data_IF_424365926605
#
_entry.id   IF_424365926605
#
_cell.length_a   1.000
_cell.length_b   1.000
_cell.length_c   1.000
_cell.angle_alpha   90.00
_cell.angle_beta   90.00
_cell.angle_gamma   90.00
#
_symmetry.space_group_name_H-M   'P 1'
#
loop_
_entity.id
_entity.type
_entity.pdbx_description
1 polymer ?
#
# COMPACT_ATOMS: atom_id res chain seq x y z
N UNK A 1 34.02 26.40 34.60
CA UNK A 1 34.17 25.38 33.99
C UNK A 1 32.67 24.61 33.43
N UNK A 2 32.86 23.84 32.63
CA UNK A 2 31.93 22.60 32.18
C UNK A 2 30.28 23.81 31.75
N UNK A 3 30.18 24.06 30.49
CA UNK A 3 29.77 23.54 29.31
C UNK A 3 28.23 23.27 28.49
N UNK A 4 27.26 24.34 28.54
CA UNK A 4 26.06 24.32 28.19
C UNK A 4 26.59 23.92 26.50
N UNK A 5 26.55 22.71 26.04
CA UNK A 5 26.25 21.84 24.96
C UNK A 5 24.30 21.79 24.81
N UNK A 6 24.01 22.88 23.95
CA UNK A 6 22.66 22.92 23.96
C UNK A 6 22.68 22.17 22.68
N UNK A 7 21.90 20.73 22.34
CA UNK A 7 22.07 19.71 21.35
C UNK A 7 20.85 20.67 20.47
N UNK A 8 21.17 21.70 19.69
CA UNK A 8 20.25 22.57 18.66
C UNK A 8 20.29 21.51 17.30
N UNK A 9 19.59 20.31 17.42
CA UNK A 9 19.57 19.58 16.30
C UNK A 9 18.81 20.25 15.46
N UNK A 10 19.78 20.90 14.62
CA UNK A 10 20.10 21.31 13.33
C UNK A 10 19.28 20.14 12.21
N UNK A 11 17.82 19.95 11.82
CA UNK A 11 17.50 19.05 11.06
C UNK A 11 17.75 19.77 9.49
N UNK A 12 18.91 18.97 9.42
CA UNK A 12 20.03 19.63 7.62
C UNK A 12 18.78 19.04 6.67
N UNK A 13 17.73 19.50 6.35
CA UNK A 13 16.80 19.07 5.24
C UNK A 13 17.53 19.14 4.28
N UNK A 14 18.65 18.17 3.74
CA UNK A 14 19.00 18.27 2.34
C UNK A 14 18.17 17.79 1.34
N UNK A 15 18.37 18.60 0.04
CA UNK A 15 17.17 18.43 -0.72
C UNK A 15 16.87 17.57 -1.86
N UNK A 16 16.15 16.71 -1.29
CA UNK A 16 15.36 15.65 -1.85
C UNK A 16 14.15 15.48 -1.63
N UNK A 17 13.13 15.87 -0.40
CA UNK A 17 11.70 15.66 -0.07
C UNK A 17 10.62 15.76 -0.83
N UNK A 18 11.32 17.14 -1.77
CA UNK A 18 9.98 18.23 -2.19
C UNK A 18 8.93 16.78 -2.99
N UNK A 19 9.44 15.78 -4.22
CA UNK A 19 8.17 15.30 -4.76
C UNK A 19 7.41 14.06 -3.93
N UNK A 20 7.86 13.66 -2.86
CA UNK A 20 7.20 12.39 -1.87
C UNK A 20 6.26 13.38 -0.65
N UNK A 21 6.71 14.22 -0.20
CA UNK A 21 5.91 15.16 0.36
C UNK A 21 4.74 15.68 -0.74
N UNK A 22 4.78 16.31 -1.85
CA UNK A 22 3.77 16.34 -2.46
C UNK A 22 2.94 15.15 -3.08
N UNK A 23 3.25 14.05 -3.26
CA UNK A 23 2.73 12.83 -3.48
C UNK A 23 1.89 12.52 -2.63
N UNK A 24 2.40 12.32 -1.05
CA UNK A 24 1.66 11.82 -0.42
C UNK A 24 0.49 12.89 0.39
N UNK A 25 0.82 13.77 0.13
CA UNK A 25 0.00 15.22 0.23
C UNK A 25 -1.03 15.39 -0.58
N UNK A 26 -1.19 14.98 -1.64
CA UNK A 26 -2.06 15.00 -3.21
C UNK A 26 -2.69 13.71 -2.74
N UNK A 27 -2.31 12.36 -2.03
CA UNK A 27 -2.65 10.98 -2.12
C UNK A 27 -4.10 11.29 -1.05
N UNK A 28 -3.56 12.10 0.13
CA UNK A 28 -4.15 12.55 1.06
C UNK A 28 -5.28 13.55 0.92
N UNK A 29 -4.80 14.35 0.08
CA UNK A 29 -5.94 14.96 -0.22
C UNK A 29 -7.14 14.50 -0.79
N UNK A 30 -6.63 13.67 -2.31
CA UNK A 30 -7.36 12.80 -2.92
C UNK A 30 -8.71 12.00 -1.82
N UNK A 31 -8.25 11.11 -1.31
CA UNK A 31 -8.41 10.19 -0.22
C UNK A 31 -9.47 11.33 0.68
N UNK A 32 -9.21 12.18 1.56
CA UNK A 32 -9.95 13.56 2.46
C UNK A 32 -11.24 14.07 1.52
N UNK A 33 -10.96 14.27 -0.15
CA UNK A 33 -12.10 14.89 -0.86
C UNK A 33 -12.81 13.63 -1.32
N UNK A 34 -12.53 12.53 -1.37
CA UNK A 34 -13.60 11.11 -1.80
C UNK A 34 -14.09 11.03 -0.58
N UNK A 35 -14.08 10.50 0.99
CA UNK A 35 -14.77 10.60 2.02
C UNK A 35 -15.69 11.62 1.57
N UNK A 36 -17.12 10.70 1.64
CA UNK A 36 -18.32 11.61 1.63
C UNK A 36 -18.78 12.03 3.34
N UNK A 37 -18.82 13.38 2.77
CA UNK A 37 -19.21 14.10 4.18
C UNK A 37 -20.65 14.07 4.51
N UNK A 38 -21.57 13.75 3.52
CA UNK A 38 -23.05 13.82 3.49
C UNK A 38 -23.58 12.79 2.93
N UNK A 39 -24.74 12.57 3.93
CA UNK A 39 -25.41 11.12 4.13
C UNK A 39 -26.23 10.78 2.72
N UNK A 40 -26.24 12.09 1.79
CA UNK A 40 -27.46 11.87 0.15
C UNK A 40 -26.23 11.52 -0.87
N UNK A 41 -25.46 12.20 -0.37
CA UNK A 41 -24.24 11.74 -1.40
C UNK A 41 -23.78 10.70 -1.30
N UNK A 42 -23.53 10.22 -0.42
CA UNK A 42 -23.33 8.60 0.05
C UNK A 42 -23.77 7.13 -0.71
N UNK A 43 -25.22 7.67 -0.49
CA UNK A 43 -25.44 6.47 -1.36
C UNK A 43 -25.69 6.01 -2.90
N UNK A 44 -25.28 7.42 -3.59
CA UNK A 44 -24.75 7.31 -4.64
C UNK A 44 -23.60 7.45 -5.48
N UNK A 45 -22.58 7.54 -4.32
CA UNK A 45 -21.14 7.25 -4.60
C UNK A 45 -21.02 5.93 -4.42
N UNK A 46 -21.29 5.14 -3.21
CA UNK A 46 -21.69 3.57 -3.41
C UNK A 46 -21.92 3.22 -4.18
N UNK A 47 -23.41 3.71 -4.95
CA UNK A 47 -23.49 3.03 -6.29
C UNK A 47 -22.45 3.26 -7.17
N UNK A 48 -21.61 4.00 -7.48
CA UNK A 48 -20.57 4.00 -8.45
C UNK A 48 -19.34 3.00 -8.26
N UNK A 49 -19.14 2.88 -6.26
CA UNK A 49 -18.19 2.30 -5.85
C UNK A 49 -18.21 0.49 -6.46
N UNK A 50 -20.11 0.50 -6.29
CA UNK A 50 -20.45 -0.73 -6.58
C UNK A 50 -20.64 -1.25 -7.38
N UNK A 51 -20.67 -0.18 -8.70
CA UNK A 51 -20.34 -0.61 -10.27
C UNK A 51 -18.35 -1.54 -10.32
N UNK A 52 -17.64 -0.31 -9.95
CA UNK A 52 -16.46 -1.28 -9.65
C UNK A 52 -15.91 -2.29 -9.15
N UNK A 53 -16.59 -2.47 -7.92
CA UNK A 53 -16.95 -3.72 -7.10
C UNK A 53 -17.16 -4.60 -8.40
N UNK A 54 -18.09 -4.33 -8.88
CA UNK A 54 -18.78 -5.26 -9.56
C UNK A 54 -17.99 -5.89 -10.91
N UNK A 55 -17.35 -5.46 -11.63
CA UNK A 55 -15.98 -5.47 -12.50
C UNK A 55 -14.97 -6.15 -11.98
N UNK A 56 -14.47 -6.05 -10.82
CA UNK A 56 -13.51 -7.28 -9.83
C UNK A 56 -13.99 -8.37 -9.30
N UNK A 57 -15.37 -8.21 -9.52
CA UNK A 57 -15.66 -9.73 -8.92
C UNK A 57 -16.29 -10.37 -10.46
N UNK A 58 -16.62 -9.84 -11.12
CA UNK A 58 -16.65 -10.23 -12.73
C UNK A 58 -15.13 -10.76 -13.17
N UNK A 59 -14.34 -10.02 -12.92
CA UNK A 59 -13.10 -10.56 -13.14
C UNK A 59 -12.75 -11.73 -12.24
N UNK A 60 -12.64 -11.89 -10.88
CA UNK A 60 -12.90 -12.87 -10.51
C UNK A 60 -13.55 -14.22 -10.32
N UNK A 61 -14.99 -14.38 -11.21
CA UNK A 61 -15.62 -15.14 -11.42
C UNK A 61 -14.79 -15.99 -12.64
N UNK A 62 -14.14 -15.33 -13.80
CA UNK A 62 -13.37 -15.51 -14.99
C UNK A 62 -11.78 -16.11 -14.59
N UNK A 63 -11.07 -16.01 -13.25
CA UNK A 63 -10.08 -15.93 -13.01
C UNK A 63 -10.08 -16.50 -11.44
N UNK A 64 -10.80 -17.09 -10.99
CA UNK A 64 -10.67 -17.95 -9.57
C UNK A 64 -9.53 -17.95 -8.98
N UNK A 65 -8.52 -18.78 -9.59
CA UNK A 65 -7.32 -18.79 -8.81
C UNK A 65 -6.89 -17.44 -8.63
N UNK A 66 -6.57 -16.64 -9.40
CA UNK A 66 -5.97 -14.97 -8.80
C UNK A 66 -6.62 -14.37 -7.90
N UNK A 67 -7.68 -14.34 -7.90
CA UNK A 67 -9.02 -13.97 -6.49
C UNK A 67 -8.04 -14.71 -5.36
N UNK A 68 -8.46 -16.07 -5.72
CA UNK A 68 -7.91 -16.66 -4.52
C UNK A 68 -6.66 -17.02 -3.75
N UNK A 69 -5.36 -16.63 -4.51
CA UNK A 69 -3.96 -16.08 -4.05
C UNK A 69 -4.40 -14.87 -3.47
N UNK A 70 -5.06 -13.56 -4.14
CA UNK A 70 -4.80 -12.40 -3.95
C UNK A 70 -5.88 -12.09 -2.66
N UNK A 71 -7.15 -13.11 -1.81
CA UNK A 71 -7.32 -12.95 -0.75
C UNK A 71 -6.01 -13.45 0.38
N UNK A 72 -5.92 -14.30 0.12
CA UNK A 72 -4.49 -14.40 1.51
C UNK A 72 -3.97 -13.23 1.32
N UNK A 73 -3.10 -12.70 0.45
CA UNK A 73 -2.67 -11.69 0.86
C UNK A 73 -3.61 -10.31 1.61
N UNK A 74 -4.47 -10.44 1.25
CA UNK A 74 -5.52 -9.29 1.15
C UNK A 74 -6.47 -9.79 2.72
N UNK A 75 -6.56 -11.13 3.30
CA UNK A 75 -6.80 -10.92 4.41
C UNK A 75 -5.48 -10.71 5.34
N UNK A 76 -4.20 -10.82 5.62
CA UNK A 76 -2.96 -10.35 5.87
C UNK A 76 -3.20 -8.65 6.30
N UNK A 77 -3.42 -8.01 5.04
CA UNK A 77 -3.38 -7.02 5.34
C UNK A 77 -4.43 -6.11 5.94
N UNK A 78 -5.89 -6.88 5.90
CA UNK A 78 -6.63 -6.21 7.01
C UNK A 78 -6.61 -6.06 8.57
N UNK A 79 -6.34 -7.77 8.63
CA UNK A 79 -5.44 -7.96 10.15
C UNK A 79 -4.51 -6.93 10.58
N UNK A 80 -3.38 -6.43 9.30
CA UNK A 80 -2.97 -5.50 9.99
C UNK A 80 -3.24 -4.09 10.19
N UNK A 81 -4.24 -3.32 9.54
CA UNK A 81 -4.93 -2.25 9.39
C UNK A 81 -6.10 -2.22 10.51
N UNK A 82 -6.68 -3.46 10.86
CA UNK A 82 -7.52 -3.69 12.33
C UNK A 82 -6.79 -2.99 13.29
N UNK A 83 -5.38 -3.64 13.49
CA UNK A 83 -4.68 -3.94 14.76
C UNK A 83 -3.76 -2.63 14.70
N UNK A 84 -3.58 -1.86 13.60
CA UNK A 84 -3.31 -0.50 13.54
C UNK A 84 -4.04 0.51 13.91
N UNK A 85 -5.15 0.03 13.30
CA UNK A 85 -6.47 1.12 13.66
C UNK A 85 -6.98 0.86 15.57
N UNK A 86 -6.84 -0.14 16.10
CA UNK A 86 -6.78 -0.34 17.24
C UNK A 86 -5.63 0.69 18.15
N UNK A 87 -4.59 0.45 17.52
CA UNK A 87 -3.17 1.02 17.97
C UNK A 87 -3.43 2.32 18.03
N UNK A 88 -4.29 3.14 16.69
CA UNK A 88 -4.22 4.63 17.07
C UNK A 88 -5.40 5.55 17.60
N UNK A 89 -6.16 4.42 17.87
CA UNK A 89 -7.47 4.74 18.91
C UNK A 89 -7.38 4.99 20.31
N UNK A 90 -6.31 3.76 20.76
CA UNK A 90 -5.55 3.52 21.80
C UNK A 90 -4.38 5.10 22.16
N UNK A 91 -4.17 5.47 21.34
CA UNK A 91 -3.11 6.12 21.28
C UNK A 91 -4.04 7.74 21.49
N UNK A 92 -4.97 7.38 20.62
CA UNK A 92 -6.11 8.94 20.69
C UNK A 92 -6.59 8.93 22.29
N UNK A 93 -7.14 7.75 22.77
CA UNK A 93 -7.97 7.74 24.13
C UNK A 93 -7.20 8.29 25.14
N UNK A 94 -5.61 7.29 25.06
CA UNK A 94 -4.58 7.70 26.18
C UNK A 94 -3.77 9.36 25.62
N UNK A 95 -4.09 10.08 24.75
CA UNK A 95 -3.65 10.87 24.51
C UNK A 95 -4.08 12.29 24.86
N UNK A 96 -5.38 11.92 25.44
CA UNK A 96 -6.11 13.20 26.47
C UNK A 96 -5.58 13.06 28.13
N UNK A 97 -4.73 12.51 28.30
CA UNK A 97 -3.52 12.81 29.47
C UNK A 97 -2.55 13.30 29.18
N UNK A 98 -2.00 13.28 28.17
CA UNK A 98 -0.73 13.94 27.86
C UNK A 98 -0.77 13.97 26.00
N UNK A 99 -0.72 15.42 25.72
CA UNK A 99 -0.18 15.82 24.23
C UNK A 99 1.15 15.92 24.44
N UNK A 100 1.89 14.71 24.22
CA UNK A 100 3.58 14.88 24.13
C UNK A 100 3.42 13.86 22.56
N UNK A 101 3.35 13.96 21.46
CA UNK A 101 3.63 13.28 19.75
C UNK A 101 5.13 13.38 20.01
N UNK A 102 5.84 11.99 20.87
CA UNK A 102 7.06 12.08 20.79
C UNK A 102 7.88 10.70 20.55
N UNK A 103 8.11 10.32 19.69
CA UNK A 103 7.72 9.08 19.26
C UNK A 103 8.65 8.56 19.94
N UNK A 104 8.23 7.23 20.90
CA UNK A 104 8.57 6.40 21.01
C UNK A 104 8.29 4.81 20.31
N UNK A 105 9.57 4.35 19.37
CA UNK A 105 9.83 3.36 18.46
C UNK A 105 9.77 2.55 20.07
N UNK A 106 8.65 1.52 20.34
CA UNK A 106 8.72 0.50 21.08
C UNK A 106 9.95 -0.30 20.58
N UNK A 107 10.60 -0.87 20.82
CA UNK A 107 11.24 -2.17 20.53
C UNK A 107 10.28 -3.14 19.81
N UNK A 108 10.83 -4.21 19.14
CA UNK A 108 10.02 -5.45 18.51
C UNK A 108 10.05 -6.35 19.94
N UNK A 109 9.24 -6.37 20.39
CA UNK A 109 9.08 -7.72 21.69
C UNK A 109 9.43 -9.02 20.68
N UNK A 110 10.73 -9.24 21.61
CA UNK A 110 10.98 -10.33 20.44
C UNK A 110 10.64 -11.84 21.66
N UNK A 111 9.37 -12.49 20.74
CA UNK A 111 8.71 -13.62 21.11
C UNK A 111 9.86 -15.05 21.79
N UNK A 112 9.94 -15.50 23.04
CA UNK A 112 10.43 -16.35 23.13
C UNK A 112 10.35 -17.65 22.46
N UNK A 113 10.57 -18.21 21.25
CA UNK A 113 10.84 -18.94 20.22
C UNK A 113 11.78 -19.79 21.12
N UNK A 114 11.96 -20.86 20.85
CA UNK A 114 13.01 -22.10 21.34
C UNK A 114 13.92 -22.32 19.98
N UNK A 115 15.23 -22.67 20.39
CA UNK A 115 16.61 -22.37 19.26
C UNK A 115 16.47 -23.70 18.48
N UNK A 116 15.52 -23.75 17.78
CA UNK A 116 15.43 -24.65 16.59
C UNK A 116 15.11 -23.98 15.30
N UNK A 117 16.62 -23.64 14.88
CA UNK A 117 16.97 -23.29 13.19
C UNK A 117 16.40 -24.18 12.80
N UNK A 118 15.08 -24.10 11.95
CA UNK A 118 14.66 -25.04 11.01
C UNK A 118 15.25 -24.57 9.55
N UNK A 119 16.18 -26.10 8.71
CA UNK A 119 16.62 -25.64 7.57
C UNK A 119 16.19 -24.88 6.66
N UNK A 120 16.46 -23.36 6.31
CA UNK A 120 16.41 -23.07 5.07
C UNK A 120 16.71 -23.59 3.81
N UNK A 121 15.80 -24.19 2.93
CA UNK A 121 16.28 -25.01 1.77
C UNK A 121 16.88 -23.93 0.76
N UNK A 122 18.34 -24.14 0.49
CA UNK A 122 19.57 -23.81 -0.33
C UNK A 122 18.65 -22.89 -1.77
N UNK A 123 18.56 -21.56 -1.15
CA UNK A 123 18.47 -20.85 -2.16
C UNK A 123 19.14 -21.50 -4.08
N UNK A 124 18.22 -21.69 -4.79
CA UNK A 124 17.76 -21.79 -5.96
C UNK A 124 19.04 -21.03 -6.79
N UNK A 125 19.61 -21.26 -7.35
CA UNK A 125 20.70 -20.34 -8.35
C UNK A 125 19.42 -19.07 -9.17
N UNK A 126 18.63 -18.55 -9.03
CA UNK A 126 17.63 -17.76 -10.03
C UNK A 126 18.88 -16.95 -10.79
N UNK A 127 19.44 -17.42 -11.86
CA UNK A 127 19.90 -16.27 -12.67
C UNK A 127 18.91 -15.19 -13.24
N UNK A 128 19.67 -13.72 -13.08
CA UNK A 128 18.59 -12.93 -13.00
C UNK A 128 18.58 -12.83 -14.90
N UNK A 129 17.19 -12.79 -15.36
CA UNK A 129 16.93 -13.00 -16.41
C UNK A 129 17.45 -11.50 -17.24
N UNK A 130 18.55 -11.47 -17.75
CA UNK A 130 19.46 -10.67 -18.28
C UNK A 130 18.09 -9.86 -19.51
N UNK A 131 17.72 -9.05 -19.15
CA UNK A 131 17.06 -7.84 -19.80
C UNK A 131 18.03 -7.21 -21.03
N UNK A 132 18.48 -8.18 -22.26
CA UNK A 132 18.73 -7.41 -23.54
C UNK A 132 18.17 -5.84 -23.70
N UNK A 133 18.75 -4.80 -24.34
CA UNK A 133 18.42 -3.48 -24.63
C UNK A 133 17.22 -3.57 -25.53
N UNK A 134 17.48 -4.97 -25.96
CA UNK A 134 17.21 -4.77 -27.90
C UNK A 134 15.86 -6.06 -27.88
N UNK A 135 15.37 -6.46 -26.45
CA UNK A 135 14.42 -7.13 -26.70
C UNK A 135 13.19 -6.23 -26.63
N UNK A 136 12.51 -6.10 -28.04
CA UNK A 136 11.25 -5.16 -28.50
C UNK A 136 10.17 -6.71 -27.82
N UNK A 137 9.30 -6.20 -26.61
CA UNK A 137 8.99 -6.49 -26.51
C UNK A 137 7.42 -6.59 -27.07
N UNK A 138 7.59 -6.85 -28.24
CA UNK A 138 6.12 -6.42 -29.12
C UNK A 138 6.18 -7.75 -29.61
N UNK A 139 5.30 -8.62 -28.99
CA UNK A 139 4.45 -9.38 -29.15
C UNK A 139 3.44 -9.86 -30.53
N UNK A 140 3.35 -8.01 -30.87
CA UNK A 140 2.15 -8.05 -31.86
C UNK A 140 3.15 -8.23 -33.16
N UNK A 141 1.97 -8.78 -34.09
CA UNK A 141 2.28 -9.12 -35.58
C UNK A 141 1.68 -7.68 -35.82
N UNK A 142 2.24 -6.98 -37.08
CA UNK A 142 1.75 -5.58 -37.85
C UNK A 142 0.54 -6.14 -38.35
N UNK A 143 -0.18 -7.20 -38.27
CA UNK A 143 -1.63 -7.30 -39.09
C UNK A 143 -2.32 -7.34 -37.79
N UNK A 144 -1.96 -7.82 -36.29
CA UNK A 144 -3.01 -6.88 -35.46
C UNK A 144 -2.94 -5.29 -34.98
N UNK A 145 -2.13 -4.58 -35.23
CA UNK A 145 -1.89 -3.24 -35.23
C UNK A 145 -3.06 -2.77 -35.60
N UNK A 146 -3.03 -3.49 -37.32
CA UNK A 146 -4.39 -2.83 -37.94
C UNK A 146 -5.23 -3.39 -37.86
N UNK A 147 -6.17 -4.23 -36.63
CA UNK A 147 -7.28 -4.46 -36.49
C UNK A 147 -8.33 -2.96 -36.21
N UNK A 148 -9.56 -3.33 -36.58
CA UNK A 148 -10.36 -2.24 -36.65
C UNK A 148 -10.87 -2.54 -35.29
N UNK A 149 -10.82 -1.78 -34.32
CA UNK A 149 -11.17 -2.05 -33.63
C UNK A 149 -13.56 -1.88 -33.53
N UNK A 150 -13.91 -3.28 -33.28
CA UNK A 150 -15.39 -3.68 -33.40
C UNK A 150 -15.96 -2.98 -31.86
N UNK A 151 -16.81 -2.21 -31.90
CA UNK A 151 -17.26 -1.94 -30.51
C UNK A 151 -18.45 -2.90 -30.36
N UNK A 152 -19.02 -2.70 -28.91
CA UNK A 152 -19.86 -3.68 -28.23
C UNK A 152 -21.58 -3.72 -29.82
N UNK A 153 -21.53 -4.72 -30.69
CA UNK A 153 -23.05 -4.82 -31.76
C UNK A 153 -23.79 -3.84 -30.95
N UNK A 154 -24.26 -3.02 -32.09
CA UNK A 154 -25.47 -2.84 -31.79
C UNK A 154 -26.92 -3.89 -32.40
#
# INVERSE_FOLDING_TARGET
MQKKCGIQTAVNREGKPMMFLFRSAFWLLILVLLVPTDEGQQNQIYGTAQAAVNDVVSFCDRNPQTCATGQDAFTVLVQKAQYGAQMMMALVEGQTDSLSLGGSYSEPVAMPGDGSVMPVPSAVPMEPATWGPTATQDTLSPQDREAAWGGPGV
#
